data_IF_012542540810
#
_entry.id   IF_012542540810
#
_cell.length_a   1.000
_cell.length_b   1.000
_cell.length_c   1.000
_cell.angle_alpha   90.00
_cell.angle_beta   90.00
_cell.angle_gamma   90.00
#
_symmetry.space_group_name_H-M   'P 1'
#
loop_
_entity.id
_entity.type
_entity.pdbx_description
1 polymer ?
#
# COMPACT_ATOMS: atom_id res chain seq x y z
N UNK A 1 -1.59 3.86 -21.90
CA UNK A 1 -2.08 2.71 -20.58
C UNK A 1 -1.72 2.60 -19.37
N UNK A 2 -2.52 2.90 -18.44
CA UNK A 2 -1.74 2.86 -17.28
C UNK A 2 -0.79 1.57 -16.75
N UNK A 3 -1.09 0.63 -18.18
CA UNK A 3 -0.13 -1.00 -17.77
C UNK A 3 1.48 -0.47 -18.39
N UNK A 4 1.80 0.31 -19.63
CA UNK A 4 2.76 1.04 -19.56
C UNK A 4 3.64 1.90 -18.62
N UNK A 5 3.02 2.46 -17.71
CA UNK A 5 3.14 3.55 -17.03
C UNK A 5 3.74 2.02 -15.79
N UNK A 6 3.52 1.33 -15.42
CA UNK A 6 3.19 0.51 -14.29
C UNK A 6 4.51 -0.50 -14.57
N UNK A 7 4.69 -0.75 -15.94
CA UNK A 7 5.67 -1.82 -16.65
C UNK A 7 7.23 -0.85 -16.72
N UNK A 8 7.66 0.37 -16.90
CA UNK A 8 8.30 1.37 -16.97
C UNK A 8 8.99 1.45 -15.07
N UNK A 9 7.91 1.50 -14.75
CA UNK A 9 7.95 1.64 -13.31
C UNK A 9 8.96 0.61 -12.68
N UNK A 10 8.03 -0.84 -13.18
CA UNK A 10 8.79 -2.03 -12.55
C UNK A 10 10.05 -2.26 -13.24
N UNK A 11 10.40 -1.99 -14.51
CA UNK A 11 11.85 -1.65 -14.88
C UNK A 11 12.57 -0.83 -14.40
N UNK A 12 12.46 0.30 -14.04
CA UNK A 12 13.19 1.07 -13.22
C UNK A 12 13.37 0.90 -11.68
N UNK A 13 12.77 0.18 -11.05
CA UNK A 13 12.69 -0.53 -9.40
C UNK A 13 13.81 -1.65 -9.74
N UNK A 14 13.48 -2.37 -10.95
CA UNK A 14 14.82 -3.40 -11.62
C UNK A 14 16.12 -3.00 -11.34
N UNK A 15 15.99 -2.21 -11.90
CA UNK A 15 17.26 -1.28 -12.08
C UNK A 15 18.21 -0.67 -10.75
N UNK A 16 17.22 -0.14 -9.84
CA UNK A 16 17.77 -0.18 -8.46
C UNK A 16 17.80 -1.36 -7.74
N UNK A 17 17.36 -2.63 -8.05
CA UNK A 17 17.75 -3.40 -7.31
C UNK A 17 16.35 -3.35 -6.38
N UNK A 18 15.69 -2.67 -6.18
CA UNK A 18 14.94 -2.93 -5.29
C UNK A 18 13.64 -4.20 -5.44
N UNK A 19 13.30 -4.97 -4.61
CA UNK A 19 11.94 -5.98 -5.14
C UNK A 19 10.97 -5.91 -5.16
N UNK A 20 10.62 -4.11 -4.63
CA UNK A 20 8.85 -3.92 -4.78
C UNK A 20 9.04 -2.18 -5.00
N UNK A 21 8.27 -2.13 -6.38
CA UNK A 21 8.40 -0.57 -6.58
C UNK A 21 8.12 0.29 -5.48
N UNK A 22 8.76 1.57 -4.95
CA UNK A 22 8.69 1.89 -3.99
C UNK A 22 7.59 2.84 -4.60
N UNK A 23 6.91 2.84 -2.74
CA UNK A 23 5.59 3.42 -2.87
C UNK A 23 6.01 4.86 -1.47
N UNK A 24 5.04 6.14 -1.49
CA UNK A 24 5.50 7.08 -0.26
C UNK A 24 5.18 6.25 0.52
N UNK A 25 4.37 5.82 0.85
CA UNK A 25 3.60 5.07 2.13
C UNK A 25 4.98 3.89 2.48
N UNK A 26 5.42 2.98 1.33
CA UNK A 26 6.47 2.48 2.01
C UNK A 26 8.14 2.81 2.58
N UNK A 27 8.12 4.04 1.35
CA UNK A 27 9.47 4.90 1.90
C UNK A 27 9.21 5.71 3.56
N UNK A 28 8.02 6.33 3.73
CA UNK A 28 8.17 6.50 4.90
C UNK A 28 7.95 5.79 6.17
N UNK A 29 6.82 4.76 5.68
CA UNK A 29 7.37 3.35 6.82
C UNK A 29 9.04 2.85 6.70
N UNK A 30 10.17 2.61 5.83
CA UNK A 30 11.19 2.70 5.51
C UNK A 30 12.06 3.64 6.96
N UNK A 31 12.38 4.59 6.47
CA UNK A 31 12.52 5.83 6.97
C UNK A 31 12.24 5.74 8.77
N UNK A 32 11.03 5.41 8.95
CA UNK A 32 10.56 5.23 10.23
C UNK A 32 11.42 3.88 11.61
N UNK A 33 11.18 3.12 10.46
CA UNK A 33 11.91 1.68 10.90
C UNK A 33 13.49 1.94 10.90
N UNK A 34 14.02 2.30 10.09
CA UNK A 34 15.33 2.80 10.28
C UNK A 34 16.03 3.84 11.25
N UNK A 35 14.82 4.30 11.85
CA UNK A 35 14.91 5.63 12.87
C UNK A 35 15.78 6.98 12.60
N UNK A 36 15.56 6.94 10.90
CA UNK A 36 15.82 8.12 10.04
C UNK A 36 15.75 9.68 11.40
N UNK A 37 14.68 9.60 11.61
CA UNK A 37 14.34 10.92 12.30
C UNK A 37 15.12 11.23 13.88
N UNK A 38 15.51 10.48 14.00
CA UNK A 38 16.58 10.32 15.41
C UNK A 38 18.08 11.33 14.94
N UNK A 39 17.92 10.86 13.97
CA UNK A 39 19.76 12.01 13.08
C UNK A 39 19.32 13.26 12.69
N UNK A 40 18.30 13.39 11.98
CA UNK A 40 17.55 14.66 11.73
C UNK A 40 17.39 16.27 12.85
N UNK A 41 17.61 17.17 12.09
CA UNK A 41 17.10 18.38 13.01
C UNK A 41 15.75 18.86 13.66
N UNK A 42 15.68 18.78 14.67
CA UNK A 42 14.14 18.59 15.50
C UNK A 42 13.09 19.65 14.28
N UNK A 43 13.35 20.70 13.56
CA UNK A 43 12.41 21.26 13.06
C UNK A 43 11.74 20.83 11.77
N UNK A 44 12.79 20.13 11.20
CA UNK A 44 12.32 18.76 10.37
C UNK A 44 11.89 17.74 10.12
N UNK A 45 12.20 17.44 12.03
CA UNK A 45 11.29 16.06 12.68
C UNK A 45 9.55 16.35 12.87
N UNK A 46 9.52 17.75 13.47
CA UNK A 46 7.97 18.63 13.61
C UNK A 46 7.25 18.67 12.41
N UNK A 47 8.18 19.18 11.13
CA UNK A 47 7.51 19.00 9.79
C UNK A 47 6.82 18.32 9.65
N UNK A 48 7.87 16.95 10.05
CA UNK A 48 7.03 15.09 9.82
C UNK A 48 5.60 14.92 10.33
N UNK A 49 5.58 15.47 11.76
CA UNK A 49 4.99 15.42 12.71
C UNK A 49 3.18 15.92 12.22
N UNK A 50 3.79 17.51 11.74
CA UNK A 50 2.42 18.20 10.95
C UNK A 50 2.10 18.12 9.83
N UNK A 51 3.00 16.62 8.69
CA UNK A 51 1.87 16.03 7.42
C UNK A 51 1.92 15.00 8.41
N UNK A 52 2.43 14.26 8.61
CA UNK A 52 1.89 12.88 8.72
C UNK A 52 1.15 12.67 9.90
N UNK A 53 1.51 13.20 11.15
CA UNK A 53 0.99 12.95 12.41
C UNK A 53 -0.27 13.78 13.22
N UNK A 54 0.08 15.19 13.11
CA UNK A 54 -0.92 16.01 13.58
C UNK A 54 -1.98 16.71 12.64
N UNK A 55 -2.93 16.27 13.08
CA UNK A 55 -3.97 16.89 12.94
C UNK A 55 -4.40 18.46 13.13
N UNK A 56 -4.32 19.70 12.83
CA UNK A 56 -4.21 20.96 13.11
C UNK A 56 -4.66 21.89 11.62
N UNK A 57 -6.03 21.90 11.21
CA UNK A 57 -5.82 22.77 9.65
C UNK A 57 -5.59 24.27 9.76
N UNK A 58 -6.04 25.01 10.47
CA UNK A 58 -6.00 26.14 10.89
C UNK A 58 -4.62 26.77 11.02
N UNK A 59 -3.64 25.96 11.60
CA UNK A 59 -2.19 26.24 11.43
C UNK A 59 -0.88 25.42 11.01
N UNK A 60 -1.34 24.64 10.69
CA UNK A 60 -0.62 23.73 9.61
C UNK A 60 0.47 24.83 8.49
N UNK A 61 0.03 25.61 7.95
CA UNK A 61 0.54 26.43 6.67
C UNK A 61 1.18 27.38 7.18
N UNK A 62 1.55 27.86 8.88
CA UNK A 62 2.17 28.91 9.28
C UNK A 62 3.17 28.26 9.98
N UNK A 63 3.19 26.28 10.41
CA UNK A 63 4.11 26.07 11.33
C UNK A 63 4.77 25.07 10.07
N UNK A 64 4.35 25.01 8.99
CA UNK A 64 5.28 24.34 8.19
C UNK A 64 6.02 25.77 7.10
N UNK A 65 6.05 26.77 7.42
CA UNK A 65 6.25 28.19 6.57
C UNK A 65 7.70 27.99 7.43
N UNK A 66 7.36 28.00 8.79
CA UNK A 66 8.38 28.28 9.93
C UNK A 66 9.70 27.19 9.66
N UNK A 67 8.97 25.87 9.04
CA UNK A 67 10.38 24.91 8.93
C UNK A 67 10.92 25.23 7.79
N UNK A 68 9.92 26.00 6.62
CA UNK A 68 11.04 26.38 5.13
C UNK A 68 11.50 27.48 5.64
N UNK A 69 11.27 28.31 6.09
CA UNK A 69 11.99 29.37 6.25
C UNK A 69 13.40 29.32 7.77
N UNK A 70 13.53 28.12 8.47
CA UNK A 70 14.19 27.26 9.14
C UNK A 70 15.23 26.39 7.82
N UNK A 71 14.50 25.33 6.81
CA UNK A 71 15.39 24.91 5.93
C UNK A 71 16.00 26.20 5.00
N UNK A 72 15.30 27.25 4.42
CA UNK A 72 16.08 28.26 3.87
C UNK A 72 17.72 29.30 4.42
N UNK A 73 17.30 29.06 5.88
CA UNK A 73 18.44 29.54 6.98
C UNK A 73 19.65 28.50 6.87
N UNK A 74 19.42 27.14 6.31
CA UNK A 74 20.33 26.46 6.07
C UNK A 74 21.76 27.05 4.99
N UNK A 75 20.78 27.21 4.22
CA UNK A 75 21.59 27.99 2.64
C UNK A 75 22.16 26.79 1.98
N UNK A 76 21.59 25.24 1.95
CA UNK A 76 22.25 24.38 1.45
C UNK A 76 21.40 24.95 -0.39
N UNK A 77 22.06 24.60 -1.24
CA UNK A 77 21.61 24.45 -2.66
C UNK A 77 20.78 23.36 -2.88
N UNK A 78 21.14 22.01 -2.08
CA UNK A 78 20.39 21.14 -2.39
C UNK A 78 19.45 20.94 -1.74
N UNK A 79 18.77 21.70 -0.92
CA UNK A 79 17.14 21.57 -0.33
C UNK A 79 16.41 22.29 -0.99
N UNK A 80 17.28 23.91 -1.83
CA UNK A 80 16.22 24.61 -2.58
C UNK A 80 15.08 24.08 -3.65
N UNK A 81 15.74 22.81 -4.37
CA UNK A 81 14.76 22.05 -4.99
C UNK A 81 13.63 21.25 -4.68
N UNK A 82 13.45 20.96 -3.39
CA UNK A 82 12.46 20.75 -2.72
C UNK A 82 11.33 21.50 -2.15
N UNK A 83 11.34 23.00 -2.32
CA UNK A 83 10.90 23.80 -1.45
C UNK A 83 9.86 23.91 -1.75
N UNK A 84 9.20 23.90 -3.96
CA UNK A 84 8.15 24.15 -4.29
C UNK A 84 7.18 23.06 -3.90
N UNK A 85 7.64 21.89 -4.16
CA UNK A 85 6.82 20.13 -4.00
C UNK A 85 6.25 20.57 -2.43
N UNK A 86 7.24 20.83 -1.47
CA UNK A 86 6.74 21.15 -0.01
C UNK A 86 5.84 21.56 0.15
N UNK A 87 5.74 23.03 -0.65
CA UNK A 87 4.17 24.17 -0.71
C UNK A 87 3.21 23.71 -1.08
N UNK A 88 3.42 22.46 -2.22
CA UNK A 88 2.44 22.35 -3.09
C UNK A 88 1.73 21.28 -2.10
N UNK A 89 2.42 20.21 -1.26
CA UNK A 89 1.89 19.12 -0.27
C UNK A 89 1.30 19.57 0.52
N UNK A 90 1.93 20.41 0.80
CA UNK A 90 1.16 21.05 2.39
C UNK A 90 -0.24 21.72 2.13
N UNK A 91 -0.21 22.27 1.23
CA UNK A 91 -2.31 22.73 0.11
C UNK A 91 -2.72 21.37 -0.07
N UNK A 92 -1.84 20.88 -0.53
CA UNK A 92 -3.10 19.26 -0.74
C UNK A 92 -3.41 18.83 0.32
N UNK A 93 -2.73 18.92 1.65
CA UNK A 93 -2.75 18.00 3.23
C UNK A 93 -3.52 19.20 4.21
N UNK A 94 -3.70 20.59 3.79
CA UNK A 94 -4.48 21.25 4.30
C UNK A 94 -5.87 21.69 3.90
N UNK A 95 -6.10 20.62 2.08
CA UNK A 95 -7.26 20.25 1.50
C UNK A 95 -7.43 19.13 2.29
N UNK A 96 -7.28 18.10 2.44
CA UNK A 96 -7.85 16.98 2.95
C UNK A 96 -8.12 16.95 4.39
N UNK A 97 -7.11 17.67 5.43
CA UNK A 97 -7.45 18.40 6.61
C UNK A 97 -8.83 19.25 6.34
N UNK A 98 -9.52 20.00 6.02
CA UNK A 98 -9.88 21.70 5.70
C UNK A 98 -11.43 20.37 5.61
N UNK A 99 -11.31 19.84 4.81
CA UNK A 99 -12.61 18.67 3.65
C UNK A 99 -12.77 17.78 5.25
N UNK A 100 -12.47 17.65 6.22
CA UNK A 100 -12.73 16.31 7.22
C UNK A 100 -13.64 17.05 8.42
N UNK A 101 -13.59 18.57 8.26
CA UNK A 101 -13.63 19.91 9.45
C UNK A 101 -15.34 20.23 8.59
N UNK A 102 -15.23 21.16 7.36
CA UNK A 102 -15.98 21.27 6.69
C UNK A 102 -16.88 21.01 5.54
N UNK A 103 -17.71 21.37 5.62
CA UNK A 103 -18.47 20.78 4.21
C UNK A 103 -18.80 22.11 3.63
N UNK A 104 -18.58 23.64 3.55
CA UNK A 104 -18.21 24.13 2.57
C UNK A 104 -17.72 25.40 3.50
N UNK A 105 -16.59 26.00 2.45
CA UNK A 105 -16.02 26.84 2.90
C UNK A 105 -15.71 28.26 2.31
N UNK A 106 -15.22 29.20 2.63
CA UNK A 106 -15.15 30.79 1.48
C UNK A 106 -13.66 30.27 1.01
N UNK A 107 -13.68 30.57 -0.49
CA UNK A 107 -12.41 30.89 -1.07
C UNK A 107 -11.33 31.41 -0.27
N UNK A 108 -11.91 32.96 -0.05
CA UNK A 108 -11.18 34.19 0.63
C UNK A 108 -10.29 33.52 1.74
N UNK A 109 -11.44 32.72 3.05
CA UNK A 109 -11.09 32.24 4.05
C UNK A 109 -10.23 30.93 3.47
N UNK A 110 -10.10 30.22 2.59
CA UNK A 110 -9.01 29.04 2.30
C UNK A 110 -7.53 29.48 1.87
N UNK A 111 -7.73 30.82 1.21
CA UNK A 111 -6.76 31.51 0.68
C UNK A 111 -6.05 32.17 2.04
N UNK A 112 -6.57 32.56 3.26
CA UNK A 112 -5.68 32.98 4.28
C UNK A 112 -5.58 32.20 4.77
N UNK A 113 -5.71 30.65 4.96
CA UNK A 113 -5.28 29.48 5.58
C UNK A 113 -3.80 28.80 4.80
N UNK A 114 -4.04 28.91 3.50
CA UNK A 114 -2.86 28.22 2.83
C UNK A 114 -1.85 28.79 2.46
N UNK A 115 -0.59 27.97 2.68
CA UNK A 115 0.66 29.11 2.26
C UNK A 115 0.56 30.10 0.72
N UNK A 116 1.50 30.94 1.37
CA UNK A 116 1.45 32.23 0.11
C UNK A 116 1.90 31.83 -0.96
N UNK A 117 0.85 31.91 -2.09
CA UNK A 117 0.66 31.90 -3.34
C UNK A 117 -0.30 32.08 -4.17
N UNK A 118 0.47 32.04 -5.37
CA UNK A 118 -0.92 32.65 -6.65
C UNK A 118 -2.05 32.35 -6.30
N UNK A 119 -2.78 32.73 -6.86
CA UNK A 119 -4.22 32.13 -6.62
C UNK A 119 -4.58 31.04 -7.52
N UNK A 120 -4.30 31.56 -8.96
CA UNK A 120 -4.32 30.46 -10.38
C UNK A 120 -3.34 29.02 -9.64
N UNK A 121 -2.40 29.15 -9.55
CA UNK A 121 -1.32 28.27 -8.97
C UNK A 121 -2.40 27.22 -7.98
N UNK A 122 -3.10 28.03 -6.79
CA UNK A 122 -4.12 27.14 -5.69
C UNK A 122 -5.06 26.43 -6.53
N UNK A 123 -5.91 27.13 -7.31
CA UNK A 123 -7.11 26.51 -7.53
C UNK A 123 -6.35 25.45 -8.62
N UNK A 124 -5.28 25.82 -9.63
CA UNK A 124 -4.72 24.40 -10.17
C UNK A 124 -4.89 23.51 -9.06
N UNK A 125 -3.88 23.33 -7.86
CA UNK A 125 -3.68 22.55 -7.28
C UNK A 125 -4.90 21.73 -6.47
N UNK A 126 -6.09 22.44 -6.36
CA UNK A 126 -7.29 22.05 -5.61
C UNK A 126 -7.71 21.19 -6.91
N UNK A 127 -7.83 21.76 -8.50
CA UNK A 127 -8.49 20.83 -9.48
C UNK A 127 -7.82 19.48 -9.69
N UNK A 128 -5.68 19.31 -9.25
CA UNK A 128 -5.30 18.32 -9.51
C UNK A 128 -5.54 17.29 -8.43
N UNK A 129 -5.90 17.74 -7.19
CA UNK A 129 -6.37 17.05 -6.25
C UNK A 129 -7.96 15.96 -5.97
N UNK A 130 -8.94 17.22 -6.81
CA UNK A 130 -9.71 16.65 -7.35
C UNK A 130 -9.85 15.66 -8.23
N UNK A 131 -9.16 15.64 -9.40
CA UNK A 131 -9.03 14.85 -10.60
C UNK A 131 -8.39 13.46 -10.39
N UNK A 132 -7.39 13.65 -9.09
CA UNK A 132 -6.67 12.32 -8.75
C UNK A 132 -7.77 11.73 -8.08
N UNK A 133 -8.62 11.90 -7.28
CA UNK A 133 -9.35 11.35 -6.62
C UNK A 133 -9.22 11.69 -5.26
N UNK A 134 -8.03 12.43 -4.69
CA UNK A 134 -7.30 13.02 -3.36
C UNK A 134 -8.85 13.18 -2.32
N UNK A 135 -9.15 14.41 -2.82
CA UNK A 135 -10.09 14.78 -2.04
C UNK A 135 -11.53 15.60 -2.81
N UNK A 136 -12.65 15.36 -2.48
CA UNK A 136 -13.60 15.80 -3.55
C UNK A 136 -14.13 16.88 -3.10
N UNK A 137 -14.09 17.71 -3.98
CA UNK A 137 -13.98 19.60 -3.85
C UNK A 137 -14.47 19.88 -5.07
N UNK A 138 -16.04 21.00 -5.18
CA UNK A 138 -16.28 21.56 -6.08
C UNK A 138 -15.76 23.20 -5.45
N UNK A 139 -15.20 23.46 -6.93
CA UNK A 139 -15.59 25.22 -6.75
C UNK A 139 -16.16 25.91 -7.49
N UNK A 140 -16.59 26.54 -6.35
CA UNK A 140 -18.16 27.84 -7.09
C UNK A 140 -17.71 28.95 -7.13
N UNK A 141 -16.99 29.80 -8.29
CA UNK A 141 -16.96 30.81 -8.83
C UNK A 141 -18.23 32.17 -7.93
N UNK A 142 -19.09 31.54 -8.71
CA UNK A 142 -20.13 32.58 -8.14
C UNK A 142 -20.22 32.80 -6.89
N UNK A 143 -20.12 31.94 -6.11
CA UNK A 143 -20.36 32.12 -4.70
C UNK A 143 -19.36 32.17 -3.52
N UNK A 144 -17.87 31.99 -4.86
CA UNK A 144 -16.90 32.56 -4.08
C UNK A 144 -16.37 31.34 -2.79
N UNK A 145 -16.86 29.90 -3.30
CA UNK A 145 -16.55 28.89 -2.21
C UNK A 145 -16.48 27.50 -2.51
N UNK A 146 -16.29 27.09 -1.32
CA UNK A 146 -15.34 25.43 -1.88
C UNK A 146 -16.56 24.72 -1.12
N UNK A 147 -17.01 23.68 -2.02
CA UNK A 147 -17.66 22.53 -1.08
C UNK A 147 -16.87 21.44 -1.30
N UNK A 148 -17.70 20.18 -0.28
CA UNK A 148 -16.63 18.89 -0.30
C UNK A 148 -18.03 17.70 0.16
N UNK A 149 -18.01 16.81 -0.10
CA UNK A 149 -19.02 15.56 -0.09
C UNK A 149 -19.81 15.22 -0.86
N UNK A 150 -20.20 16.43 -1.77
CA UNK A 150 -21.50 16.26 -2.39
C UNK A 150 -22.28 15.25 -3.33
N UNK A 151 -21.29 14.76 -3.89
CA UNK A 151 -21.70 13.61 -4.49
C UNK A 151 -21.33 12.79 -4.01
N UNK A 152 -22.46 11.03 -4.25
CA UNK A 152 -22.10 9.78 -3.65
C UNK A 152 -21.78 8.76 -4.92
N UNK A 153 -21.51 9.84 -5.92
CA UNK A 153 -21.22 8.94 -7.15
C UNK A 153 -19.42 8.70 -7.10
N UNK A 154 -18.90 9.25 -6.55
CA UNK A 154 -17.36 9.54 -7.03
C UNK A 154 -16.88 8.35 -5.96
N UNK A 155 -15.76 7.82 -6.16
CA UNK A 155 -15.04 6.65 -5.35
C UNK A 155 -13.76 7.96 -4.62
N UNK A 156 -13.56 7.95 -3.16
CA UNK A 156 -12.35 8.38 -3.05
C UNK A 156 -11.11 7.16 -3.74
N UNK A 157 -10.19 7.78 -4.51
CA UNK A 157 -9.25 6.73 -5.23
C UNK A 157 -8.37 6.80 -3.73
N UNK A 158 -7.85 4.94 -4.29
CA UNK A 158 -7.59 4.35 -3.00
C UNK A 158 -5.89 4.33 -2.97
N UNK A 159 -5.50 5.73 -3.95
CA UNK A 159 -3.97 6.60 -3.71
C UNK A 159 -4.26 7.15 -2.80
N UNK A 160 -5.16 8.21 -1.68
CA UNK A 160 -4.98 8.69 -0.93
C UNK A 160 -5.19 7.70 0.60
N UNK A 161 -3.66 7.25 0.99
CA UNK A 161 -3.18 7.23 2.83
C UNK A 161 -4.01 5.59 3.05
N UNK A 162 -5.39 5.40 2.32
CA UNK A 162 -6.02 3.94 3.14
C UNK A 162 -5.54 2.83 2.71
N UNK A 163 -4.20 2.63 2.43
CA UNK A 163 -3.20 1.35 2.57
C UNK A 163 -2.77 1.66 4.27
N UNK A 164 -3.95 0.88 4.38
CA UNK A 164 -3.71 -0.19 5.95
C UNK A 164 -2.62 -0.04 6.93
N UNK A 165 -1.89 1.05 7.10
CA UNK A 165 -0.73 1.67 8.17
C UNK A 165 -0.39 3.21 7.71
N UNK A 166 -0.87 4.13 7.03
CA UNK A 166 -0.86 5.89 7.41
C UNK A 166 -2.05 6.43 8.00
N UNK A 167 -2.65 5.41 8.77
CA UNK A 167 -3.91 5.57 9.42
C UNK A 167 -4.35 6.72 10.69
N UNK A 168 -3.01 7.72 10.06
CA UNK A 168 -2.28 8.71 11.10
C UNK A 168 -3.16 10.23 11.13
N UNK A 169 -4.26 10.47 9.80
CA UNK A 169 -4.54 11.81 10.30
C UNK A 169 -5.93 11.72 9.38
N UNK A 170 -6.71 10.90 9.43
CA UNK A 170 -8.44 10.37 9.10
C UNK A 170 -8.72 10.59 10.63
N UNK A 171 -9.20 12.01 11.21
CA UNK A 171 -10.19 12.38 12.22
C UNK A 171 -11.87 11.72 12.01
N UNK A 172 -12.42 12.35 10.84
CA UNK A 172 -13.99 11.83 10.30
C UNK A 172 -13.76 11.38 8.43
N UNK A 173 -14.36 10.28 8.45
CA UNK A 173 -14.53 10.06 6.84
C UNK A 173 -15.63 11.18 6.24
N UNK A 174 -15.51 11.15 5.16
CA UNK A 174 -16.56 12.51 4.04
C UNK A 174 -17.87 11.54 4.21
N UNK A 175 -18.83 12.43 4.39
CA UNK A 175 -20.00 12.35 4.42
C UNK A 175 -20.16 11.14 3.46
N UNK A 176 -20.00 11.35 2.25
CA UNK A 176 -20.25 10.05 0.80
C UNK A 176 -20.07 9.12 1.56
N UNK A 177 -18.44 8.76 2.14
CA UNK A 177 -17.83 7.36 2.36
C UNK A 177 -18.85 7.20 3.85
N UNK A 178 -19.26 7.69 4.54
CA UNK A 178 -20.25 7.45 5.58
C UNK A 178 -21.16 6.61 5.14
N UNK A 179 -22.13 7.58 4.34
CA UNK A 179 -23.62 7.15 3.65
C UNK A 179 -22.99 5.48 3.21
N UNK A 180 -21.79 5.42 2.06
CA UNK A 180 -21.55 3.73 1.35
C UNK A 180 -21.37 2.87 2.34
N UNK A 181 -20.31 3.40 3.45
CA UNK A 181 -20.60 2.51 4.59
C UNK A 181 -21.28 2.12 5.41
N UNK A 182 -22.51 2.59 5.51
CA UNK A 182 -23.34 2.74 6.48
C UNK A 182 -23.77 1.17 7.00
N UNK A 183 -24.17 0.65 6.00
CA UNK A 183 -24.50 -0.74 6.55
C UNK A 183 -23.70 -1.78 7.16
N UNK A 184 -22.16 -1.76 6.52
CA UNK A 184 -21.09 -2.35 7.21
C UNK A 184 -20.61 -1.79 8.79
N UNK A 185 -20.83 -0.89 8.81
CA UNK A 185 -20.34 0.05 9.80
C UNK A 185 -22.01 0.11 11.10
N UNK A 186 -23.36 -0.25 11.08
CA UNK A 186 -24.53 -0.60 11.32
C UNK A 186 -24.20 -2.26 11.79
N UNK A 187 -23.80 -3.40 11.12
CA UNK A 187 -23.69 -4.51 10.93
C UNK A 187 -22.37 -4.70 12.20
N UNK A 188 -21.19 -4.28 11.68
CA UNK A 188 -20.25 -4.65 12.90
C UNK A 188 -20.69 -4.15 14.27
N UNK A 189 -21.06 -2.95 14.04
CA UNK A 189 -21.86 -2.76 15.25
C UNK A 189 -22.57 -3.41 16.24
N UNK A 190 -23.95 -4.03 15.64
CA UNK A 190 -24.20 -4.74 16.13
C UNK A 190 -24.03 -6.33 16.16
N UNK A 191 -23.41 -6.66 15.77
CA UNK A 191 -21.50 -7.82 15.67
C UNK A 191 -21.41 -7.66 17.03
N UNK A 192 -20.97 -6.43 17.60
CA UNK A 192 -20.34 -6.04 18.85
C UNK A 192 -21.15 -6.12 19.69
N UNK A 193 -22.27 -5.45 19.68
CA UNK A 193 -23.29 -5.40 20.45
C UNK A 193 -23.59 -7.18 21.06
N UNK A 194 -24.03 -7.93 19.86
CA UNK A 194 -24.70 -8.92 20.21
C UNK A 194 -23.28 -10.56 20.91
N UNK A 195 -21.73 -9.80 20.23
CA UNK A 195 -20.65 -10.20 21.37
C UNK A 195 -20.74 -10.29 22.99
N UNK A 196 -21.31 -9.17 23.32
CA UNK A 196 -21.39 -8.30 24.73
C UNK A 196 -22.26 -8.80 25.55
N UNK A 197 -23.58 -8.20 24.60
CA UNK A 197 -25.11 -9.27 25.53
C UNK A 197 -25.24 -10.76 25.67
N UNK A 198 -24.90 -11.69 24.48
CA UNK A 198 -24.75 -13.01 24.93
C UNK A 198 -23.74 -13.62 25.05
N UNK A 199 -22.43 -12.88 25.70
CA UNK A 199 -21.02 -13.40 26.37
C UNK A 199 -20.80 -15.02 26.62
N UNK A 200 -22.07 -15.17 27.60
CA UNK A 200 -22.35 -16.86 28.04
C UNK A 200 -22.70 -17.96 27.23
N UNK A 201 -23.61 -17.19 26.68
CA UNK A 201 -24.11 -18.21 25.31
C UNK A 201 -23.01 -18.82 23.94
N UNK A 202 -22.29 -17.15 23.80
CA UNK A 202 -21.24 -17.27 23.07
C UNK A 202 -20.16 -18.06 23.25
N UNK A 203 -20.16 -18.58 24.36
CA UNK A 203 -18.79 -18.93 25.12
C UNK A 203 -19.12 -20.59 24.60
N UNK A 204 -20.26 -20.77 25.69
CA UNK A 204 -20.72 -22.54 25.51
C UNK A 204 -21.09 -22.89 23.91
N UNK A 205 -21.24 -22.05 23.18
CA UNK A 205 -21.72 -22.54 21.61
C UNK A 205 -20.08 -22.68 21.03
N UNK A 206 -19.50 -21.52 21.51
CA UNK A 206 -17.85 -22.21 20.78
C UNK A 206 -17.07 -23.20 21.65
N UNK A 207 -17.07 -23.06 22.74
CA UNK A 207 -16.81 -24.42 23.19
C UNK A 207 -17.19 -25.41 22.91
N UNK A 208 -19.03 -25.84 23.15
CA UNK A 208 -19.51 -26.99 22.19
C UNK A 208 -18.59 -27.06 20.95
N UNK A 209 -18.37 -26.00 19.87
CA UNK A 209 -18.12 -26.13 18.97
C UNK A 209 -16.51 -26.65 19.08
N UNK A 210 -15.51 -25.97 19.47
CA UNK A 210 -14.15 -26.72 19.71
C UNK A 210 -13.79 -27.58 20.10
N UNK A 211 -14.80 -28.42 21.43
CA UNK A 211 -15.34 -29.99 21.44
C UNK A 211 -15.70 -30.88 20.16
N UNK A 212 -16.23 -30.29 19.52
CA UNK A 212 -16.96 -31.52 18.35
C UNK A 212 -15.80 -31.14 17.48
N UNK A 213 -15.06 -30.09 16.99
CA UNK A 213 -14.02 -29.75 15.80
C UNK A 213 -13.17 -30.75 16.20
N UNK A 214 -12.97 -30.83 17.90
CA UNK A 214 -11.53 -32.02 18.52
C UNK A 214 -11.66 -33.36 18.23
N UNK A 215 -13.24 -33.55 18.06
CA UNK A 215 -13.73 -34.97 18.63
C UNK A 215 -13.55 -35.56 16.80
N UNK A 216 -14.15 -34.52 16.00
CA UNK A 216 -13.61 -34.74 14.31
C UNK A 216 -12.68 -35.19 14.06
N UNK A 217 -11.56 -34.29 14.71
CA UNK A 217 -10.19 -34.16 14.74
C UNK A 217 -9.52 -35.86 14.53
N UNK A 218 -9.51 -36.13 16.91
CA UNK A 218 -9.22 -37.40 16.80
C UNK A 218 -9.73 -38.48 16.11
N UNK A 219 -10.80 -38.78 15.39
CA UNK A 219 -11.22 -39.68 14.63
C UNK A 219 -11.11 -39.85 12.94
N UNK A 220 -10.49 -38.37 12.71
CA UNK A 220 -10.18 -38.33 11.39
C UNK A 220 -8.75 -38.35 11.07
N UNK A 221 -8.07 -38.22 12.29
CA UNK A 221 -6.70 -38.43 12.43
C UNK A 221 -5.76 -39.53 11.99
N UNK A 222 -6.43 -40.72 12.63
CA UNK A 222 -5.76 -41.98 12.08
C UNK A 222 -5.60 -42.92 10.44
N UNK A 223 -7.26 -42.21 10.04
CA UNK A 223 -7.37 -42.59 8.40
C UNK A 223 -6.36 -41.17 7.81
N UNK A 224 -6.49 -39.91 7.83
CA UNK A 224 -5.90 -39.23 6.98
C UNK A 224 -4.21 -39.27 7.06
N UNK A 225 -3.81 -39.85 8.90
CA UNK A 225 -2.46 -40.47 9.05
C UNK A 225 -1.86 -41.38 7.81
N UNK A 226 -2.62 -42.14 7.58
CA UNK A 226 -2.85 -43.67 7.00
C UNK A 226 -2.63 -43.27 5.05
N UNK A 227 -3.52 -42.34 4.80
CA UNK A 227 -3.83 -41.87 3.50
C UNK A 227 -2.52 -40.70 3.19
N UNK A 228 -1.49 -40.05 3.91
CA UNK A 228 -0.88 -39.15 4.10
C UNK A 228 0.32 -40.06 3.95
N UNK A 229 0.29 -41.51 4.72
CA UNK A 229 2.00 -42.02 4.67
C UNK A 229 2.13 -42.99 3.30
N UNK A 230 0.35 -43.67 2.82
CA UNK A 230 0.31 -43.89 1.57
C UNK A 230 0.67 -43.22 0.55
N UNK A 231 0.39 -42.14 0.17
CA UNK A 231 0.96 -41.12 -0.44
C UNK A 231 2.01 -40.61 -0.73
N UNK A 232 2.40 -40.97 0.48
CA UNK A 232 4.32 -40.69 0.58
C UNK A 232 5.15 -41.66 -0.60
N UNK A 233 4.53 -42.67 0.16
CA UNK A 233 5.19 -44.07 -0.39
C UNK A 233 5.21 -44.32 -2.47
N UNK A 234 4.11 -43.65 -2.55
CA UNK A 234 3.47 -44.07 -3.75
C UNK A 234 4.41 -42.27 -4.86
N UNK A 235 4.61 -41.26 -4.06
CA UNK A 235 5.10 -40.40 -4.27
C UNK A 235 6.60 -40.46 -4.58
N UNK A 236 7.14 -41.73 -3.51
CA UNK A 236 8.66 -42.06 -3.40
C UNK A 236 9.06 -43.00 -4.56
N UNK A 237 8.34 -43.74 -5.08
CA UNK A 237 8.24 -44.70 -6.14
C UNK A 237 8.14 -44.07 -7.11
N UNK A 238 7.04 -42.93 -7.51
CA UNK A 238 7.53 -42.09 -8.74
C UNK A 238 8.28 -41.27 -9.22
N UNK A 239 8.97 -40.71 -7.91
CA UNK A 239 10.18 -40.08 -8.32
C UNK A 239 11.07 -41.05 -8.38
N UNK A 240 11.39 -42.23 -8.18
CA UNK A 240 12.37 -43.26 -7.97
C UNK A 240 12.54 -44.10 -9.69
N UNK A 241 11.34 -44.09 -10.28
CA UNK A 241 11.08 -44.28 -11.48
C UNK A 241 11.30 -43.92 -12.60
N UNK A 242 10.88 -42.50 -11.76
CA UNK A 242 11.45 -40.91 -12.47
C UNK A 242 13.26 -40.88 -13.26
N UNK A 243 13.64 -41.14 -12.19
CA UNK A 243 14.89 -40.92 -12.23
C UNK A 243 15.57 -41.82 -11.97
N UNK A 244 15.28 -43.25 -12.55
CA UNK A 244 15.65 -44.31 -13.29
C UNK A 244 15.71 -44.08 -15.05
N UNK A 245 14.21 -43.60 -15.69
CA UNK A 245 13.92 -43.03 -16.12
C UNK A 245 15.55 -41.88 -17.02
N UNK A 246 15.04 -40.98 -16.50
CA UNK A 246 16.39 -40.09 -16.28
C UNK A 246 17.75 -40.36 -16.40
N UNK A 247 17.69 -41.49 -16.05
CA UNK A 247 19.19 -41.52 -15.90
C UNK A 247 19.58 -42.85 -17.22
N UNK A 248 18.45 -43.67 -17.45
CA UNK A 248 18.70 -44.61 -18.54
C UNK A 248 18.64 -43.65 -20.09
N UNK A 249 18.11 -42.61 -20.12
CA UNK A 249 17.80 -41.49 -21.20
C UNK A 249 19.36 -40.89 -21.14
N UNK A 250 20.12 -40.87 -19.86
CA UNK A 250 21.31 -40.22 -20.35
C UNK A 250 22.02 -40.97 -20.69
N UNK A 251 22.13 -42.47 -20.16
CA UNK A 251 23.00 -43.14 -20.51
C UNK A 251 23.20 -43.96 -21.92
N UNK A 252 21.74 -43.82 -22.68
CA UNK A 252 21.59 -44.23 -23.83
C UNK A 252 22.05 -42.56 -24.53
N UNK A 253 21.97 -41.86 -24.22
CA UNK A 253 23.02 -40.36 -25.11
C UNK A 253 24.15 -40.81 -24.80
N UNK A 254 24.66 -41.43 -23.85
CA UNK A 254 25.76 -41.80 -23.91
C UNK A 254 26.75 -42.19 -25.17
N UNK A 255 25.70 -43.53 -24.90
CA UNK A 255 25.73 -44.99 -26.00
C UNK A 255 25.99 -44.10 -27.16
N UNK A 256 25.23 -43.34 -27.90
CA UNK A 256 24.78 -42.64 -29.01
C UNK A 256 26.15 -42.05 -29.51
N UNK A 257 26.30 -40.90 -28.47
CA UNK A 257 27.77 -40.41 -28.34
C UNK A 257 28.77 -41.21 -28.60
N UNK A 258 29.14 -42.27 -27.93
CA UNK A 258 30.05 -42.95 -28.08
C UNK A 258 30.44 -44.01 -29.42
N UNK A 259 28.95 -44.50 -30.06
CA UNK A 259 28.71 -45.16 -30.88
C UNK A 259 28.82 -44.06 -32.43
N UNK A 260 28.41 -42.74 -32.35
CA UNK A 260 28.92 -41.68 -32.89
C UNK A 260 30.75 -41.10 -33.29
N UNK A 261 31.21 -41.62 -32.11
CA UNK A 261 32.73 -40.85 -31.56
C UNK A 261 33.41 -42.20 -32.54
N UNK A 262 32.66 -43.48 -32.49
CA UNK A 262 33.71 -44.49 -32.53
C UNK A 262 33.73 -44.36 -34.28
N UNK A 263 32.53 -44.29 -34.97
CA UNK A 263 32.15 -44.15 -36.15
C UNK A 263 33.03 -43.17 -36.54
N UNK A 264 33.10 -41.90 -36.06
CA UNK A 264 34.22 -40.49 -36.38
C UNK A 264 35.77 -41.12 -36.42
N UNK A 265 36.29 -42.10 -35.37
CA UNK A 265 37.33 -42.47 -35.70
C UNK A 265 37.46 -43.51 -36.70
N UNK A 266 37.14 -44.61 -37.10
CA UNK A 266 37.02 -45.38 -37.88
C UNK A 266 36.57 -44.72 -39.56
N UNK A 267 35.89 -43.30 -39.28
CA UNK A 267 36.33 -42.57 -40.81
C UNK A 267 37.85 -42.12 -40.61
N UNK A 268 38.46 -41.82 -39.63
CA UNK A 268 39.93 -40.63 -39.93
C UNK A 268 40.58 -41.99 -40.02
N UNK A 269 40.37 -43.01 -39.69
CA UNK A 269 41.62 -44.66 -40.03
C UNK A 269 41.52 -44.81 -41.79
N UNK A 270 40.22 -44.50 -41.70
CA UNK A 270 40.25 -45.25 -43.72
C UNK A 270 40.52 -44.13 -44.75
N UNK A 271 40.56 -42.86 -43.65
CA UNK A 271 41.20 -41.50 -44.77
C UNK A 271 42.85 -41.08 -44.90
N UNK A 272 43.81 -41.98 -44.36
CA UNK A 272 45.05 -42.36 -44.53
C UNK A 272 45.50 -43.39 -45.47
#
# INVERSE_FOLDING_TARGET
TEEALNEKQKRLTSLLSLQEVPTRTSLIRDMIKQGVLNFVHPELKDMYEWLEVEFHPLYLSSKMEEGIKFVEKLAQPEYSQYMPALRDVTVVRLLQQVSQVYQTIELKRFISLAPPMDRHRLEKIIVNAARNNDVQVHIEHKLQALTFGTDLNVSIGRSVGIDAGSKSNIIQKMPNEQIRNQLTSMSSALYSCMEIINEKSNKERNDKLRRDIAKTYYHDEPIQRKEILKRRELIERYKEDKEKEQKDKVIKIYSIKESSFQKSNFNEIHEI
#
